data_IF_343585185244
#
_entry.id   IF_343585185244
#
_cell.length_a   1.000
_cell.length_b   1.000
_cell.length_c   1.000
_cell.angle_alpha   90.00
_cell.angle_beta   90.00
_cell.angle_gamma   90.00
#
_symmetry.space_group_name_H-M   'P 1'
#
loop_
_entity.id
_entity.type
_entity.pdbx_description
1 polymer ?
#
# COMPACT_ATOMS: atom_id res chain seq x y z
N UNK A 1 -3.85 20.91 16.89
CA UNK A 1 -3.30 20.03 17.83
C UNK A 1 -4.12 18.82 17.08
N UNK A 2 -3.75 17.77 16.84
CA UNK A 2 -4.72 16.31 16.20
C UNK A 2 -5.41 16.03 17.47
N UNK A 3 -7.44 16.37 17.47
CA UNK A 3 -8.03 15.76 18.70
C UNK A 3 -7.90 14.42 19.07
N UNK A 4 -7.14 13.75 18.96
CA UNK A 4 -7.19 12.60 18.85
C UNK A 4 -6.12 11.81 19.42
N UNK A 5 -6.02 11.58 20.40
CA UNK A 5 -4.95 10.89 21.16
C UNK A 5 -4.77 9.38 20.57
N UNK A 6 -3.24 8.47 20.28
CA UNK A 6 -3.62 7.10 20.31
C UNK A 6 -4.14 6.02 21.71
N UNK A 7 -3.95 6.37 23.03
CA UNK A 7 -4.56 6.07 23.38
C UNK A 7 -6.65 5.75 23.41
N UNK A 8 -7.61 6.59 22.75
CA UNK A 8 -8.49 6.97 22.07
C UNK A 8 -8.29 5.80 20.68
N UNK A 9 -7.73 5.99 19.85
CA UNK A 9 -7.40 5.17 18.57
C UNK A 9 -7.20 3.43 19.07
N UNK A 10 -6.52 3.13 20.15
CA UNK A 10 -6.08 1.40 21.02
C UNK A 10 -8.02 0.89 21.53
N UNK A 11 -8.32 2.15 22.03
CA UNK A 11 -9.61 1.57 22.70
C UNK A 11 -10.83 1.16 21.77
N UNK A 12 -10.87 2.14 20.48
CA UNK A 12 -11.60 2.11 19.10
C UNK A 12 -11.22 0.89 18.74
N UNK A 13 -10.29 0.48 18.62
CA UNK A 13 -10.15 -0.60 18.04
C UNK A 13 -8.92 -1.88 18.72
N UNK A 14 -9.68 -2.71 19.68
CA UNK A 14 -9.36 -3.38 20.82
C UNK A 14 -8.84 -4.80 20.29
N UNK A 15 -8.94 -4.77 18.82
CA UNK A 15 -9.04 -6.33 18.57
C UNK A 15 -7.54 -6.25 17.94
N UNK A 16 -7.11 -4.56 17.77
CA UNK A 16 -6.07 -4.98 16.77
C UNK A 16 -4.50 -4.23 18.40
N UNK A 17 -3.16 -4.82 18.08
CA UNK A 17 -1.97 -3.98 18.64
C UNK A 17 -1.56 -3.41 17.60
N UNK A 18 -1.28 -1.84 18.37
CA UNK A 18 -0.56 -1.12 18.24
C UNK A 18 0.92 -1.18 19.01
N UNK A 19 2.05 -1.17 17.59
CA UNK A 19 2.92 -0.89 18.11
C UNK A 19 4.23 0.43 17.49
N UNK A 20 5.20 0.48 18.39
CA UNK A 20 5.84 1.81 17.88
C UNK A 20 7.01 1.16 16.77
N UNK A 21 7.03 1.71 15.43
CA UNK A 21 7.91 0.97 14.71
C UNK A 21 8.80 2.32 14.01
N UNK A 22 10.14 1.62 13.12
CA UNK A 22 10.81 2.61 12.36
C UNK A 22 9.67 2.92 10.96
N UNK A 23 8.84 2.39 10.46
CA UNK A 23 7.69 2.36 9.60
C UNK A 23 6.28 2.27 9.65
N UNK A 24 5.53 3.15 9.53
CA UNK A 24 4.30 2.83 8.85
C UNK A 24 3.74 1.52 8.44
N UNK A 25 3.16 0.42 9.42
CA UNK A 25 2.91 -0.95 8.24
C UNK A 25 1.82 -1.34 9.27
N UNK A 26 0.90 -2.23 7.95
CA UNK A 26 0.06 -3.26 8.81
C UNK A 26 0.94 -4.84 8.72
N UNK A 27 0.66 -5.56 10.06
CA UNK A 27 1.06 -6.94 9.80
C UNK A 27 -0.16 -7.60 10.11
N UNK A 28 -0.52 -8.80 9.30
CA UNK A 28 -2.06 -9.33 9.27
C UNK A 28 -1.99 -10.37 10.25
N UNK A 29 -0.51 -11.60 10.57
CA UNK A 29 -0.09 -12.03 10.64
C UNK A 29 -0.42 -12.29 12.43
N UNK A 30 0.09 -11.03 13.19
CA UNK A 30 0.11 -10.55 14.52
C UNK A 30 -1.22 -9.87 14.91
N UNK A 31 -1.75 -9.50 13.80
CA UNK A 31 -2.70 -8.23 13.56
C UNK A 31 -2.04 -6.84 14.61
N UNK A 32 -0.85 -6.65 13.85
CA UNK A 32 -0.12 -5.73 14.28
C UNK A 32 0.25 -4.43 13.94
N UNK A 33 -0.54 -2.77 14.20
CA UNK A 33 -0.42 -1.64 13.36
C UNK A 33 0.98 -0.92 13.65
N UNK A 34 1.90 -1.07 12.98
CA UNK A 34 3.01 0.00 13.28
C UNK A 34 3.01 1.07 12.75
N UNK A 35 3.31 2.14 13.84
CA UNK A 35 3.54 3.33 13.45
C UNK A 35 5.08 4.07 14.37
N UNK A 36 5.27 4.98 13.37
CA UNK A 36 6.39 5.85 14.19
C UNK A 36 5.81 6.90 14.82
N UNK A 37 6.55 8.04 15.26
CA UNK A 37 6.14 9.23 16.15
C UNK A 37 5.11 9.26 15.56
N UNK A 38 3.85 9.96 16.26
CA UNK A 38 2.54 10.51 16.06
C UNK A 38 2.85 12.00 16.34
N UNK A 39 3.73 13.30 16.29
CA UNK A 39 3.63 14.24 16.20
C UNK A 39 3.11 15.42 15.37
N UNK A 40 2.79 14.47 14.21
CA UNK A 40 1.64 15.86 13.46
C UNK A 40 0.79 14.84 13.17
N UNK A 41 -0.51 15.66 11.94
CA UNK A 41 -1.81 15.49 11.40
C UNK A 41 -1.52 14.18 10.28
N UNK A 42 -0.60 14.37 9.62
CA UNK A 42 0.30 13.64 8.67
C UNK A 42 0.81 11.73 9.23
N UNK A 43 1.19 12.16 10.42
CA UNK A 43 1.31 10.72 11.07
C UNK A 43 0.11 10.35 11.61
N UNK A 44 -0.87 10.92 11.82
CA UNK A 44 -1.94 10.79 12.57
C UNK A 44 -2.85 10.04 10.81
N UNK A 45 -2.58 10.34 10.05
CA UNK A 45 -3.28 9.66 8.57
C UNK A 45 -2.63 8.74 7.86
N UNK A 46 -1.52 8.79 8.03
CA UNK A 46 -0.40 7.72 7.96
C UNK A 46 -0.83 6.35 8.96
N UNK A 47 -1.51 6.52 10.37
CA UNK A 47 -1.31 5.84 11.81
C UNK A 47 -3.05 4.90 10.90
N UNK A 48 -3.98 6.22 10.20
CA UNK A 48 -5.27 5.45 9.91
C UNK A 48 -5.03 4.67 8.70
N UNK A 49 -4.29 5.23 7.84
CA UNK A 49 -4.48 4.11 6.34
C UNK A 49 -3.74 2.91 7.00
N UNK A 50 -2.93 2.90 7.73
CA UNK A 50 -2.74 1.47 8.61
C UNK A 50 -3.88 0.55 9.01
N UNK A 51 -4.45 1.22 9.80
CA UNK A 51 -5.87 0.51 10.39
C UNK A 51 -6.79 0.23 9.75
N UNK A 52 -7.08 1.25 8.29
CA UNK A 52 -7.93 0.82 7.04
C UNK A 52 -7.56 -0.36 6.69
N UNK A 53 -6.15 -0.85 6.14
CA UNK A 53 -5.59 -2.25 6.02
C UNK A 53 -5.83 -3.20 7.01
N UNK A 54 -5.74 -3.01 8.20
CA UNK A 54 -6.41 -4.42 9.09
C UNK A 54 -7.74 -4.16 9.10
N UNK A 55 -8.78 -3.43 9.05
CA UNK A 55 -10.18 -3.26 8.77
C UNK A 55 -10.70 -4.43 7.75
N UNK A 56 -10.10 -3.68 6.31
CA UNK A 56 -10.23 -4.34 5.12
C UNK A 56 -9.98 -5.78 5.02
N UNK A 57 -8.86 -6.55 5.66
CA UNK A 57 -8.60 -7.68 5.91
C UNK A 57 -7.73 -8.06 4.92
N UNK A 58 -6.61 -6.95 4.73
CA UNK A 58 -5.56 -6.95 3.67
C UNK A 58 -4.58 -7.92 4.27
N UNK A 59 -4.44 -9.00 3.55
CA UNK A 59 -3.02 -9.56 3.92
C UNK A 59 -2.31 -10.08 2.98
N UNK A 60 -2.50 -10.53 1.31
CA UNK A 60 -2.13 -10.90 0.42
C UNK A 60 -2.99 -10.85 -0.61
N UNK A 61 -1.61 -10.37 -2.15
CA UNK A 61 -2.43 -10.35 -3.41
C UNK A 61 -1.68 -11.51 -4.04
N UNK A 62 -1.83 -11.41 -5.21
CA UNK A 62 -1.77 -12.60 -6.15
C UNK A 62 -1.14 -11.80 -7.34
N UNK A 63 -1.83 -10.82 -8.06
CA UNK A 63 -1.51 -9.88 -8.88
C UNK A 63 -0.99 -8.68 -8.68
N UNK A 64 -0.12 -8.27 -9.14
CA UNK A 64 0.51 -6.76 -9.01
C UNK A 64 -0.57 -5.37 -9.14
N UNK A 65 -1.72 -5.78 -9.79
CA UNK A 65 -2.90 -4.50 -9.98
C UNK A 65 -3.49 -4.84 -8.82
N UNK A 66 -4.06 -5.80 -7.84
CA UNK A 66 -4.17 -6.03 -7.19
C UNK A 66 -3.66 -5.68 -5.29
N UNK A 67 -2.44 -5.17 -5.38
CA UNK A 67 -1.96 -4.34 -4.62
C UNK A 67 -2.79 -2.76 -4.60
N UNK A 68 -2.29 -2.12 -6.18
CA UNK A 68 -2.68 -1.34 -5.67
C UNK A 68 -4.43 -1.27 -5.55
N UNK A 69 -4.99 -2.00 -6.03
CA UNK A 69 -6.67 -2.27 -5.24
C UNK A 69 -6.58 -1.90 -3.87
N UNK A 70 -5.87 -2.67 -3.21
CA UNK A 70 -5.58 -2.79 -1.80
C UNK A 70 -5.56 -1.43 -1.13
N UNK A 71 -4.21 -0.55 -1.79
CA UNK A 71 -4.08 0.09 -1.52
C UNK A 71 -4.93 1.53 -1.21
N UNK A 72 -5.61 2.01 -2.57
CA UNK A 72 -6.38 2.44 -2.92
C UNK A 72 -7.91 2.22 -1.87
N UNK A 73 -8.05 1.18 -1.56
CA UNK A 73 -9.24 0.83 -0.68
C UNK A 73 -8.83 1.05 0.80
N UNK A 74 -8.04 0.48 1.04
CA UNK A 74 -7.48 1.34 2.32
C UNK A 74 -7.39 3.14 2.61
N UNK A 75 -7.15 3.57 1.44
CA UNK A 75 -6.91 5.13 1.41
C UNK A 75 -8.38 5.76 1.29
N UNK A 76 -9.52 4.91 0.68
CA UNK A 76 -10.38 5.27 0.55
C UNK A 76 -11.25 5.29 2.40
N UNK A 77 -11.08 3.93 2.62
CA UNK A 77 -11.74 3.29 3.95
C UNK A 77 -11.59 4.53 5.25
N UNK A 78 -9.85 5.18 4.89
CA UNK A 78 -9.33 5.89 5.66
C UNK A 78 -10.04 7.28 5.81
N UNK A 79 -9.77 7.81 4.64
CA UNK A 79 -10.98 9.25 4.18
C UNK A 79 -12.35 9.04 4.82
N UNK A 80 -13.09 7.98 3.84
CA UNK A 80 -14.70 8.37 4.05
C UNK A 80 -15.18 7.89 5.71
N UNK A 81 -14.27 6.85 6.34
CA UNK A 81 -15.10 6.40 7.48
C UNK A 81 -13.99 6.86 8.82
N UNK A 82 -12.78 6.50 8.51
CA UNK A 82 -11.66 6.65 9.68
C UNK A 82 -11.51 8.65 9.79
N UNK A 83 -10.92 9.15 8.68
CA UNK A 83 -11.20 10.64 8.93
C UNK A 83 -12.13 11.04 9.49
N UNK A 84 -13.58 11.10 9.06
CA UNK A 84 -14.71 10.87 9.56
C UNK A 84 -14.14 11.15 11.02
N UNK A 85 -14.50 9.88 11.49
CA UNK A 85 -14.94 9.65 12.88
C UNK A 85 -14.33 10.00 13.66
N UNK A 86 -12.74 10.34 13.45
CA UNK A 86 -11.79 11.29 14.09
C UNK A 86 -12.25 12.92 13.75
N UNK A 87 -13.09 13.36 13.46
CA UNK A 87 -13.09 15.06 12.85
C UNK A 87 -11.93 15.45 11.97
N UNK A 88 -11.41 14.64 11.23
CA UNK A 88 -10.47 15.41 10.64
C UNK A 88 -10.95 15.49 8.96
N UNK A 89 -10.60 16.87 8.66
CA UNK A 89 -10.44 16.88 7.22
C UNK A 89 -9.52 15.74 6.43
N UNK A 90 -10.07 15.22 5.46
CA UNK A 90 -8.92 14.42 4.76
C UNK A 90 -9.67 14.23 3.19
N UNK A 91 -9.46 14.05 2.07
CA UNK A 91 -9.78 13.80 0.93
C UNK A 91 -8.76 12.97 -0.01
N UNK A 92 -9.60 12.20 -0.83
CA UNK A 92 -8.76 11.43 -1.94
C UNK A 92 -7.83 12.24 -2.29
N UNK A 93 -8.31 13.60 -3.29
CA UNK A 93 -7.54 14.24 -3.66
C UNK A 93 -6.22 14.74 -2.66
N UNK A 94 -6.05 14.74 -1.56
CA UNK A 94 -4.63 15.51 -1.34
C UNK A 94 -3.44 14.62 -1.89
N UNK A 95 -2.95 15.70 -2.01
CA UNK A 95 -1.16 15.33 -2.42
C UNK A 95 -0.29 14.10 -2.12
N UNK A 96 -0.32 14.36 -0.46
CA UNK A 96 0.26 12.89 -0.37
C UNK A 96 -0.48 11.38 -0.07
N UNK A 97 -1.51 11.09 -0.35
CA UNK A 97 -2.18 10.24 -0.65
C UNK A 97 -2.27 9.76 -1.96
N UNK A 98 -2.09 10.41 -3.03
CA UNK A 98 -1.83 10.56 -4.07
C UNK A 98 -0.40 10.45 -4.45
N UNK A 99 0.48 11.01 -4.43
CA UNK A 99 1.96 10.69 -4.07
C UNK A 99 2.09 9.22 -4.13
N UNK A 100 1.19 8.95 -2.42
CA UNK A 100 1.90 7.49 -2.12
C UNK A 100 1.19 6.24 -3.20
N UNK A 101 -0.12 6.60 -3.87
CA UNK A 101 -0.65 5.89 -4.60
C UNK A 101 0.22 5.70 -6.06
N UNK A 102 0.55 7.05 -6.50
CA UNK A 102 1.65 7.20 -7.59
C UNK A 102 2.48 6.69 -8.00
N UNK A 103 3.44 6.58 -6.66
CA UNK A 103 4.64 5.38 -6.54
C UNK A 103 4.38 3.95 -6.79
N UNK A 104 3.38 3.81 -5.98
CA UNK A 104 2.62 2.33 -6.44
C UNK A 104 2.13 2.05 -8.50
N UNK A 105 1.65 3.10 -8.59
CA UNK A 105 1.60 2.55 -10.32
C UNK A 105 2.47 2.77 -10.80
N UNK A 106 3.93 3.89 -10.21
CA UNK A 106 4.81 4.03 -11.00
C UNK A 106 5.45 2.64 -11.24
N UNK A 107 5.72 2.17 -9.89
CA UNK A 107 6.43 0.58 -9.44
C UNK A 107 5.59 -0.74 -10.65
N UNK A 108 4.51 -0.51 -10.60
CA UNK A 108 3.70 -1.38 -11.56
C UNK A 108 4.09 -1.01 -13.20
N UNK A 109 4.35 -0.53 -13.00
CA UNK A 109 4.65 0.42 -15.05
C UNK A 109 5.88 0.29 -15.10
N UNK A 110 7.07 0.30 -14.53
CA UNK A 110 8.67 -0.07 -14.53
C UNK A 110 8.31 -1.72 -14.51
N UNK A 111 7.85 -2.26 -13.92
CA UNK A 111 7.55 -3.98 -13.68
C UNK A 111 6.92 -4.29 -14.51
N UNK A 112 6.21 -3.77 -15.49
CA UNK A 112 5.04 -4.40 -16.60
C UNK A 112 6.52 -4.00 -17.72
N UNK A 113 7.56 -3.34 -18.03
CA UNK A 113 7.76 -3.27 -18.57
C UNK A 113 8.65 -4.12 -19.77
N UNK A 114 8.32 -4.41 -20.66
CA UNK A 114 9.51 -5.99 -21.25
C UNK A 114 11.13 -5.51 -21.49
N UNK A 115 11.64 -5.79 -21.15
CA UNK A 115 13.30 -5.87 -21.12
C UNK A 115 13.93 -6.20 -22.50
N UNK A 116 13.04 -5.93 -23.37
CA UNK A 116 13.15 -6.21 -25.43
C UNK A 116 13.25 -5.56 -25.70
N UNK A 117 11.91 -4.94 -25.31
CA UNK A 117 11.02 -3.52 -26.57
C UNK A 117 11.08 -2.23 -26.03
N UNK A 118 10.37 -2.44 -24.57
CA UNK A 118 10.45 -1.42 -23.91
C UNK A 118 8.32 -1.53 -23.68
N UNK A 119 7.92 -2.25 -24.42
CA UNK A 119 6.21 -2.03 -24.60
C UNK A 119 5.79 -2.97 -23.08
N UNK A 120 4.51 -2.36 -22.75
CA UNK A 120 3.58 -3.08 -21.82
C UNK A 120 3.49 -4.05 -22.12
N UNK A 121 4.08 -5.61 -21.10
CA UNK A 121 3.31 -6.86 -21.00
C UNK A 121 2.11 -6.92 -19.73
N UNK A 122 1.48 -8.01 -20.08
CA UNK A 122 0.76 -8.61 -19.41
C UNK A 122 1.38 -9.67 -18.35
N UNK A 123 0.90 -9.34 -16.94
CA UNK A 123 1.27 -10.59 -15.89
C UNK A 123 0.48 -11.96 -16.02
N UNK A 124 1.45 -12.82 -16.12
CA UNK A 124 1.19 -14.22 -16.42
C UNK A 124 0.93 -14.74 -15.15
N UNK A 125 1.56 -14.58 -14.08
CA UNK A 125 1.79 -15.06 -12.57
C UNK A 125 2.10 -14.43 -11.65
N UNK A 126 2.31 -14.44 -10.27
CA UNK A 126 2.87 -13.29 -9.36
C UNK A 126 3.46 -12.94 -9.30
N UNK A 127 4.81 -13.79 -10.49
CA UNK A 127 6.28 -13.21 -10.46
C UNK A 127 6.76 -13.41 -11.76
N UNK A 128 5.93 -13.66 -13.15
CA UNK A 128 6.13 -13.22 -14.34
C UNK A 128 4.96 -11.91 -15.38
N UNK A 129 5.60 -12.08 -16.25
CA UNK A 129 5.17 -11.11 -17.47
C UNK A 129 5.60 -11.66 -18.57
N UNK A 130 4.45 -11.22 -19.73
CA UNK A 130 4.61 -11.72 -20.84
C UNK A 130 4.16 -10.47 -22.34
N UNK A 131 5.26 -10.16 -22.68
CA UNK A 131 5.06 -8.90 -23.64
C UNK A 131 4.36 -10.29 -24.49
N UNK A 132 3.22 -8.82 -25.80
CA UNK A 132 2.36 -8.98 -26.09
C UNK A 132 2.54 -8.70 -27.70
N UNK A 133 3.58 -7.44 -27.91
CA UNK A 133 4.30 -6.86 -28.28
C UNK A 133 5.65 -7.85 -29.19
N UNK A 134 6.55 -8.39 -28.68
CA UNK A 134 7.35 -9.44 -29.11
C UNK A 134 7.69 -10.92 -28.17
N UNK A 135 6.42 -11.17 -28.04
CA UNK A 135 6.21 -12.15 -27.28
C UNK A 135 7.50 -12.85 -25.81
N UNK A 136 8.26 -11.65 -25.47
CA UNK A 136 9.29 -12.13 -24.55
C UNK A 136 8.81 -12.37 -23.37
N UNK A 137 9.22 -12.85 -22.48
CA UNK A 137 8.50 -13.45 -21.77
C UNK A 137 9.66 -12.81 -19.96
N UNK A 138 9.60 -12.41 -18.69
CA UNK A 138 10.31 -12.23 -17.99
C UNK A 138 10.24 -12.08 -16.38
N UNK A 139 10.63 -12.97 -15.56
CA UNK A 139 10.07 -12.69 -14.13
C UNK A 139 10.75 -11.42 -13.38
N UNK A 140 10.26 -11.41 -12.31
CA UNK A 140 10.11 -10.40 -11.34
C UNK A 140 10.51 -11.03 -9.76
N UNK A 141 11.56 -9.95 -9.08
CA UNK A 141 11.52 -10.16 -7.41
C UNK A 141 10.17 -9.14 -6.95
N UNK A 142 9.57 -9.90 -5.91
CA UNK A 142 8.98 -9.90 -4.94
C UNK A 142 9.08 -7.94 -4.51
N UNK A 143 10.21 -7.07 -5.37
CA UNK A 143 10.16 -5.39 -5.04
C UNK A 143 9.49 -4.64 -4.14
N UNK A 144 8.99 -4.83 -3.17
CA UNK A 144 8.42 -3.80 -2.17
C UNK A 144 9.23 -2.95 -2.05
N UNK A 145 10.12 -3.53 -1.47
CA UNK A 145 11.35 -2.59 -0.87
C UNK A 145 12.71 -2.94 -0.80
N UNK A 146 13.05 -3.35 -2.02
CA UNK A 146 14.34 -3.96 -2.75
C UNK A 146 14.23 -2.91 -4.17
N UNK A 147 15.50 -3.32 -4.57
CA UNK A 147 15.53 -2.42 -5.68
C UNK A 147 15.36 -4.04 -6.95
N UNK A 148 13.77 -2.63 -7.78
CA UNK A 148 12.77 -4.58 -8.94
C UNK A 148 14.08 -4.44 -9.98
N UNK A 149 14.09 -6.07 -9.84
CA UNK A 149 15.33 -6.80 -11.07
C UNK A 149 14.21 -8.14 -11.67
N UNK A 150 14.57 -7.78 -13.20
CA UNK A 150 14.20 -8.36 -14.43
C UNK A 150 14.82 -9.05 -14.40
N UNK A 151 14.40 -10.65 -15.23
CA UNK A 151 14.92 -11.44 -15.64
C UNK A 151 14.30 -12.07 -16.62
N UNK A 152 15.05 -11.90 -18.05
CA UNK A 152 14.48 -12.66 -19.44
C UNK A 152 14.16 -14.33 -18.88
N UNK A 153 12.93 -14.84 -19.17
CA UNK A 153 13.39 -16.34 -18.98
C UNK A 153 13.83 -16.82 -20.87
N UNK A 154 14.29 -17.76 -21.07
CA UNK A 154 15.16 -18.47 -21.75
C UNK A 154 14.05 -19.54 -22.67
#
# INVERSE_FOLDING_TARGET
MPSVSLPQIEHDFPELQFKEGEVFSWNPNSQTVYYEKLDSQEDLVQLLHEIAHAKLGHKNYQHDIQLIEMERSAWEYAVDTLASKYGLTLSMDNDNIQDSLDSYRDWLHKRSLCPQCGAVGLQATASSYRCINCHSEWRVNQAKSCQLKRYQIK
#
